data_IF_463867681208
#
_entry.id   IF_463867681208
#
_cell.length_a   1.000
_cell.length_b   1.000
_cell.length_c   1.000
_cell.angle_alpha   90.00
_cell.angle_beta   90.00
_cell.angle_gamma   90.00
#
_symmetry.space_group_name_H-M   'P 1'
#
loop_
_entity.id
_entity.type
_entity.pdbx_description
1 polymer ?
#
# COMPACT_ATOMS: atom_id res chain seq x y z
N UNK A 1 -2.50 16.37 11.99
CA UNK A 1 -1.77 16.84 10.31
C UNK A 1 -2.94 17.23 9.58
N UNK A 2 -2.85 17.91 9.19
CA UNK A 2 -4.68 18.66 9.04
C UNK A 2 -5.69 17.74 8.20
N UNK A 3 -5.38 16.92 7.49
CA UNK A 3 -6.26 16.18 7.16
C UNK A 3 -6.80 15.31 8.20
N UNK A 4 -5.94 14.98 9.05
CA UNK A 4 -6.18 13.84 10.07
C UNK A 4 -7.22 14.55 11.33
N UNK A 5 -6.74 15.76 11.23
CA UNK A 5 -7.34 16.78 12.42
C UNK A 5 -8.70 16.83 12.04
N UNK A 6 -9.00 17.66 10.74
CA UNK A 6 -10.04 18.00 10.55
C UNK A 6 -10.95 16.76 10.40
N UNK A 7 -10.49 15.07 10.12
CA UNK A 7 -11.67 14.15 10.03
C UNK A 7 -12.14 13.76 11.85
N UNK A 8 -10.99 13.90 12.67
CA UNK A 8 -11.28 14.06 13.74
C UNK A 8 -12.02 15.09 14.61
N UNK A 9 -12.37 16.19 13.91
CA UNK A 9 -13.31 16.77 14.62
C UNK A 9 -14.61 17.08 13.86
N UNK A 10 -14.72 16.25 12.38
CA UNK A 10 -16.12 16.20 12.10
C UNK A 10 -16.44 15.28 12.60
N UNK A 11 -15.63 13.73 13.29
CA UNK A 11 -16.29 12.58 14.06
C UNK A 11 -16.91 13.41 15.08
N UNK A 12 -15.83 13.84 15.79
CA UNK A 12 -16.85 14.63 17.36
C UNK A 12 -17.88 15.35 17.32
N UNK A 13 -17.91 16.09 16.18
CA UNK A 13 -19.21 17.27 16.31
C UNK A 13 -20.87 15.92 15.77
N UNK A 14 -20.09 15.18 14.56
CA UNK A 14 -21.79 15.09 13.91
C UNK A 14 -21.87 13.39 15.11
N UNK A 15 -20.77 12.72 15.41
CA UNK A 15 -21.56 11.40 16.53
C UNK A 15 -21.44 11.31 17.97
N UNK A 16 -21.19 12.89 18.37
CA UNK A 16 -21.15 12.85 20.00
C UNK A 16 -19.81 12.34 20.59
N UNK A 17 -19.05 11.96 19.81
CA UNK A 17 -17.79 11.13 20.66
C UNK A 17 -17.12 11.92 21.39
N UNK A 18 -16.37 11.68 22.42
CA UNK A 18 -15.45 13.22 23.06
C UNK A 18 -13.95 12.70 22.33
N UNK A 19 -13.62 11.31 22.47
CA UNK A 19 -12.42 11.01 22.12
C UNK A 19 -12.08 10.73 20.93
N UNK A 20 -11.26 11.08 20.25
CA UNK A 20 -11.09 10.74 18.65
C UNK A 20 -9.34 10.90 18.72
N UNK A 21 -8.82 10.03 18.02
CA UNK A 21 -7.43 10.05 17.85
C UNK A 21 -7.00 9.74 16.43
N UNK A 22 -6.34 11.14 15.71
CA UNK A 22 -5.93 10.79 14.34
C UNK A 22 -4.49 10.78 14.26
N UNK A 23 -3.51 9.89 14.19
CA UNK A 23 -1.86 9.75 13.99
C UNK A 23 -2.02 10.17 12.62
N UNK A 24 -1.13 11.29 12.23
CA UNK A 24 0.02 11.43 10.93
C UNK A 24 1.48 10.98 10.50
N UNK A 25 1.17 10.17 10.02
CA UNK A 25 2.86 9.33 9.65
C UNK A 25 3.42 10.13 8.66
N UNK A 26 4.77 10.49 8.75
CA UNK A 26 5.12 11.18 8.29
C UNK A 26 6.51 10.23 7.51
N UNK A 27 7.52 10.80 7.94
CA UNK A 27 8.65 9.57 7.30
C UNK A 27 8.72 8.31 7.54
N UNK A 28 7.89 8.34 8.98
CA UNK A 28 7.83 6.85 9.64
C UNK A 28 7.32 5.87 8.54
N UNK A 29 6.36 6.39 7.49
CA UNK A 29 5.74 5.37 6.72
C UNK A 29 6.58 5.14 5.47
N UNK A 30 7.36 5.67 5.21
CA UNK A 30 8.95 5.40 3.84
C UNK A 30 10.29 5.18 4.71
N UNK A 31 10.34 5.29 5.86
CA UNK A 31 12.07 5.10 6.29
C UNK A 31 12.05 4.49 7.74
N UNK A 32 11.00 3.19 7.92
CA UNK A 32 11.14 2.55 8.79
C UNK A 32 11.48 1.10 8.61
N UNK A 33 12.89 0.95 8.88
CA UNK A 33 13.83 -0.50 8.84
C UNK A 33 13.79 -1.24 9.58
N UNK A 34 12.68 -1.13 10.14
CA UNK A 34 12.38 -2.87 11.29
C UNK A 34 11.21 -3.22 10.49
N UNK A 35 10.43 -2.49 9.60
CA UNK A 35 9.34 -2.69 8.67
C UNK A 35 9.26 -2.80 7.16
N UNK A 36 10.39 -3.29 6.53
CA UNK A 36 10.87 -3.63 5.13
C UNK A 36 10.15 -5.26 4.61
N UNK A 37 9.54 -4.87 3.55
CA UNK A 37 9.23 -6.02 2.97
C UNK A 37 10.14 -6.78 2.36
N UNK A 38 10.11 -8.07 2.52
CA UNK A 38 11.36 -8.72 1.86
C UNK A 38 11.27 -9.17 0.49
N UNK A 39 9.98 -8.95 0.00
CA UNK A 39 9.89 -8.77 -1.56
C UNK A 39 10.46 -7.68 -2.40
N UNK A 40 9.65 -6.55 -1.19
CA UNK A 40 10.14 -4.94 -1.82
C UNK A 40 11.99 -5.48 -2.07
N UNK A 41 12.69 -5.35 -0.90
CA UNK A 41 14.14 -5.29 -0.90
C UNK A 41 14.90 -6.31 -1.53
N UNK A 42 14.12 -7.67 -1.97
CA UNK A 42 14.80 -8.35 -2.71
C UNK A 42 14.62 -7.69 -4.25
N UNK A 43 13.35 -7.30 -4.67
CA UNK A 43 13.10 -6.71 -5.74
C UNK A 43 13.89 -5.51 -6.29
N UNK A 44 14.12 -4.53 -5.48
CA UNK A 44 15.01 -3.41 -5.46
C UNK A 44 15.61 -3.14 -5.89
N UNK A 45 16.73 -4.68 -5.02
CA UNK A 45 18.24 -4.87 -5.43
C UNK A 45 18.16 -5.46 -7.09
N UNK A 46 17.32 -6.76 -7.35
CA UNK A 46 17.21 -7.29 -8.59
C UNK A 46 17.18 -6.21 -9.89
N UNK A 47 16.17 -4.85 -9.66
CA UNK A 47 15.85 -3.77 -10.11
C UNK A 47 17.52 -3.48 -10.70
N UNK A 48 18.34 -2.81 -9.76
CA UNK A 48 19.74 -2.46 -9.78
C UNK A 48 20.58 -2.89 -10.66
N UNK A 49 20.68 -4.82 -9.96
CA UNK A 49 20.78 -5.70 -10.79
C UNK A 49 21.27 -5.62 -12.07
N UNK A 50 19.71 -5.58 -12.68
CA UNK A 50 19.52 -5.70 -14.04
C UNK A 50 19.70 -4.22 -14.87
N UNK A 51 19.22 -2.94 -14.32
CA UNK A 51 19.72 -1.85 -14.92
C UNK A 51 21.40 -1.94 -15.39
N UNK A 52 22.34 -2.16 -14.15
CA UNK A 52 23.63 -2.83 -14.87
C UNK A 52 23.90 -3.56 -15.90
N UNK A 53 22.96 -4.58 -15.99
CA UNK A 53 23.73 -5.48 -17.05
C UNK A 53 23.02 -5.26 -18.40
N UNK A 54 21.58 -4.64 -18.20
CA UNK A 54 21.54 -3.37 -19.21
C UNK A 54 22.78 -2.44 -19.90
N UNK A 55 22.83 -1.88 -18.85
CA UNK A 55 23.86 -0.86 -19.72
C UNK A 55 25.02 -1.40 -19.90
N UNK A 56 25.59 -2.57 -19.55
CA UNK A 56 26.64 -3.17 -20.14
C UNK A 56 26.69 -4.04 -21.30
N UNK A 57 25.39 -4.65 -21.16
CA UNK A 57 25.25 -5.18 -22.70
C UNK A 57 24.71 -4.98 -23.77
N UNK A 58 24.09 -4.05 -23.48
CA UNK A 58 23.05 -3.25 -24.29
C UNK A 58 22.98 -1.94 -25.16
N UNK A 59 22.81 -1.47 -26.30
CA UNK A 59 23.10 -0.45 -26.64
C UNK A 59 21.89 0.56 -26.71
N UNK A 60 21.01 0.41 -25.46
CA UNK A 60 19.80 1.42 -25.26
C UNK A 60 19.77 1.72 -23.83
N UNK A 61 19.03 2.84 -24.19
CA UNK A 61 18.61 3.28 -22.72
C UNK A 61 16.91 3.19 -22.37
N UNK A 62 16.80 3.30 -20.80
CA UNK A 62 15.09 3.10 -20.66
C UNK A 62 15.51 2.57 -19.09
N UNK A 63 13.91 2.52 -19.04
CA UNK A 63 13.74 2.24 -17.42
C UNK A 63 13.61 0.84 -16.99
N UNK A 64 13.89 0.15 -16.03
CA UNK A 64 13.88 -1.09 -15.77
C UNK A 64 12.44 -0.85 -14.79
N UNK A 65 11.83 -2.04 -15.61
CA UNK A 65 10.57 -2.58 -14.60
C UNK A 65 10.09 -3.35 -14.34
N UNK A 66 9.22 -3.54 -13.16
CA UNK A 66 8.95 -5.52 -12.55
C UNK A 66 7.62 -5.54 -13.26
N UNK A 67 8.00 -6.69 -13.74
CA UNK A 67 6.51 -7.40 -14.81
C UNK A 67 5.53 -8.49 -14.20
N UNK A 68 4.51 -8.33 -13.63
CA UNK A 68 3.87 -9.38 -12.48
C UNK A 68 3.75 -10.31 -14.03
N UNK A 69 4.18 -11.64 -13.57
CA UNK A 69 3.79 -12.57 -14.66
C UNK A 69 2.81 -13.99 -14.38
N UNK A 70 2.16 -13.79 -12.91
CA UNK A 70 2.08 -14.95 -12.47
C UNK A 70 0.85 -14.80 -11.11
N UNK A 71 0.20 -15.15 -10.23
CA UNK A 71 0.02 -15.21 -9.15
C UNK A 71 0.88 -14.24 -8.22
N UNK A 72 1.97 -14.96 -7.80
CA UNK A 72 3.44 -13.72 -7.94
C UNK A 72 4.61 -14.28 -8.15
N UNK A 73 4.74 -13.63 -9.06
CA UNK A 73 6.09 -13.52 -10.49
C UNK A 73 6.01 -12.49 -10.86
N UNK A 74 7.86 -12.03 -10.86
CA UNK A 74 8.22 -11.38 -11.02
C UNK A 74 9.27 -11.33 -12.40
N UNK A 75 9.21 -10.75 -13.76
CA UNK A 75 10.04 -10.42 -14.34
C UNK A 75 10.96 -8.97 -14.79
N UNK A 76 11.64 -8.99 -15.36
CA UNK A 76 12.40 -7.67 -15.45
C UNK A 76 12.62 -7.28 -16.99
N UNK A 77 11.85 -6.16 -17.10
CA UNK A 77 12.07 -5.68 -18.32
C UNK A 77 12.69 -4.20 -18.82
N UNK A 78 13.47 -3.88 -19.87
CA UNK A 78 14.24 -2.52 -20.24
C UNK A 78 12.81 -1.93 -20.90
N UNK A 79 12.37 -0.91 -20.39
CA UNK A 79 10.93 -0.22 -21.14
C UNK A 79 11.90 0.74 -21.82
N UNK A 80 11.11 1.76 -23.00
CA UNK A 80 12.03 3.03 -23.42
C UNK A 80 11.46 3.86 -22.66
N UNK A 81 11.94 5.31 -22.01
CA UNK A 81 11.52 6.22 -21.74
C UNK A 81 10.54 7.05 -21.83
N UNK A 82 9.94 7.35 -23.36
CA UNK A 82 9.22 7.92 -23.84
C UNK A 82 7.68 6.62 -22.84
N UNK A 83 7.58 5.52 -23.13
CA UNK A 83 7.17 4.59 -22.80
C UNK A 83 6.45 4.61 -21.00
N UNK A 84 7.56 5.63 -20.16
CA UNK A 84 7.20 6.14 -18.74
C UNK A 84 7.02 7.26 -18.02
N UNK A 85 8.17 8.06 -19.17
CA UNK A 85 7.90 9.26 -18.89
C UNK A 85 6.67 10.19 -19.36
N UNK A 86 6.47 11.01 -18.30
CA UNK A 86 4.99 11.90 -17.85
C UNK A 86 3.80 10.83 -17.89
N UNK A 87 3.90 9.67 -17.85
CA UNK A 87 2.20 8.78 -17.10
C UNK A 87 2.73 8.45 -15.85
N UNK A 88 1.22 8.08 -15.53
CA UNK A 88 0.81 8.04 -14.04
C UNK A 88 0.09 6.52 -13.94
N UNK A 89 0.51 5.77 -12.82
CA UNK A 89 -0.34 4.83 -12.59
C UNK A 89 -1.32 4.85 -11.54
N UNK A 90 -2.57 5.01 -12.25
CA UNK A 90 -3.65 5.16 -11.22
C UNK A 90 -4.34 3.96 -10.99
N UNK A 91 -4.46 3.72 -9.49
CA UNK A 91 -5.92 2.99 -8.93
C UNK A 91 -6.27 2.61 -9.83
N UNK A 92 -6.64 1.54 -10.10
CA UNK A 92 -7.67 0.33 -11.02
C UNK A 92 -9.19 1.18 -9.73
N UNK A 93 -10.47 1.49 -10.64
CA UNK A 93 -11.40 1.07 -9.84
C UNK A 93 -11.50 0.18 -9.56
N UNK A 94 -11.36 -1.24 -9.56
CA UNK A 94 -11.94 -2.42 -9.62
C UNK A 94 -11.44 -2.38 -7.92
N UNK A 95 -10.39 -1.46 -7.71
CA UNK A 95 -9.89 -1.99 -6.37
C UNK A 95 -10.50 -1.12 -5.05
N UNK A 96 -11.27 -0.18 -5.14
CA UNK A 96 -11.99 0.26 -4.77
C UNK A 96 -13.46 -0.01 -4.41
N UNK A 97 -13.93 -0.50 -2.88
CA UNK A 97 -15.55 -0.98 -2.96
C UNK A 97 -16.51 0.03 -3.52
N UNK A 98 -17.91 -0.84 -3.85
CA UNK A 98 -18.79 0.23 -4.36
C UNK A 98 -19.50 1.40 -3.53
N UNK A 99 -18.93 1.13 -2.03
CA UNK A 99 -19.37 2.29 -1.12
C UNK A 99 -18.36 3.68 -1.02
N UNK A 100 -17.30 3.25 -1.91
CA UNK A 100 -15.94 3.87 -1.74
C UNK A 100 -15.50 4.49 -0.88
N UNK A 101 -15.39 3.69 0.32
CA UNK A 101 -14.89 3.71 1.78
C UNK A 101 -13.78 2.51 2.37
N UNK A 102 -13.70 1.66 0.97
CA UNK A 102 -13.07 0.21 1.79
C UNK A 102 -12.49 -0.68 0.09
N UNK A 103 -11.31 -1.36 0.27
CA UNK A 103 -10.64 -1.89 -0.64
C UNK A 103 -11.74 -3.57 -1.12
N UNK A 104 -11.04 -3.75 -2.14
CA UNK A 104 -12.15 -5.14 -2.59
C UNK A 104 -11.01 -6.33 -2.84
N UNK A 105 -11.35 -7.13 -2.99
CA UNK A 105 -10.57 -8.55 -2.91
C UNK A 105 -9.33 -8.48 -3.83
N UNK A 106 -9.53 -8.02 -5.57
CA UNK A 106 -8.73 -7.60 -6.18
C UNK A 106 -7.75 -6.50 -5.88
N UNK A 107 -7.66 -5.88 -5.13
CA UNK A 107 -6.75 -4.88 -4.17
C UNK A 107 -6.09 -6.30 -3.50
N UNK A 108 -6.80 -6.09 -2.57
CA UNK A 108 -6.28 -6.99 -1.24
C UNK A 108 -4.97 -8.30 -1.97
N UNK A 109 -5.44 -9.06 -3.52
CA UNK A 109 -4.99 -9.83 -4.30
C UNK A 109 -3.76 -9.60 -4.93
N UNK A 110 -3.60 -8.05 -5.38
CA UNK A 110 -2.81 -7.34 -5.85
C UNK A 110 -1.55 -6.99 -4.70
N UNK A 111 -1.60 -6.50 -3.64
CA UNK A 111 -0.84 -5.98 -2.52
C UNK A 111 -0.29 -6.76 -1.81
N UNK A 112 -1.47 -8.04 -0.89
CA UNK A 112 -0.66 -8.86 0.10
C UNK A 112 0.77 -9.56 -0.49
N UNK A 113 0.67 -10.11 -1.73
CA UNK A 113 2.44 -10.54 -1.66
C UNK A 113 3.32 -9.64 -2.08
N UNK A 114 2.78 -7.90 -1.81
CA UNK A 114 4.12 -7.27 -2.24
C UNK A 114 5.03 -6.89 -0.42
N UNK A 115 3.71 -7.14 0.47
CA UNK A 115 4.00 -7.09 1.71
C UNK A 115 4.77 -7.93 2.65
N UNK A 116 5.60 -8.97 1.89
CA UNK A 116 6.45 -9.68 2.10
C UNK A 116 5.80 -10.97 3.08
N UNK A 117 7.28 -11.64 3.41
CA UNK A 117 6.47 -13.14 3.94
C UNK A 117 6.60 -12.98 5.36
N UNK A 118 6.78 -11.86 6.19
CA UNK A 118 6.63 -11.67 7.33
C UNK A 118 4.91 -10.98 8.25
N UNK A 119 4.01 -10.59 7.46
CA UNK A 119 2.91 -9.97 7.73
C UNK A 119 1.76 -10.92 7.73
N UNK A 120 1.39 -11.02 9.35
CA UNK A 120 0.26 -11.53 9.57
C UNK A 120 -0.86 -11.29 9.14
N UNK A 121 -1.65 -12.25 8.93
CA UNK A 121 -2.87 -12.48 8.37
C UNK A 121 -3.83 -11.33 9.30
N UNK A 122 -4.59 -9.99 8.73
CA UNK A 122 -5.43 -9.39 9.77
C UNK A 122 -7.06 -10.01 9.53
N UNK A 123 -7.35 -10.32 10.90
CA UNK A 123 -8.49 -10.94 11.10
C UNK A 123 -9.67 -10.17 11.55
N UNK A 124 -10.75 -9.74 11.19
CA UNK A 124 -11.61 -8.97 11.51
C UNK A 124 -12.43 -9.95 12.85
N UNK A 125 -12.52 -9.02 14.13
CA UNK A 125 -13.00 -9.51 15.06
C UNK A 125 -14.55 -9.36 14.38
N UNK A 126 -15.92 -10.63 14.73
CA UNK A 126 -16.84 -10.41 14.35
C UNK A 126 -17.44 -9.76 15.65
N UNK A 127 -18.46 -8.62 15.56
CA UNK A 127 -19.15 -7.67 16.69
C UNK A 127 -20.24 -8.48 17.43
N UNK A 128 -19.82 -8.65 18.80
CA UNK A 128 -20.41 -9.14 19.63
C UNK A 128 -20.47 -8.49 20.49
N UNK A 129 -21.77 -7.60 20.14
CA UNK A 129 -22.09 -6.50 21.39
C UNK A 129 -22.58 -7.42 22.34
N UNK A 130 -22.25 -6.54 24.21
CA UNK A 130 -23.41 -7.14 24.92
C UNK A 130 -24.27 -5.90 25.54
N UNK A 131 -25.29 -6.46 25.89
CA UNK A 131 -26.24 -5.09 26.56
C UNK A 131 -25.31 -4.32 27.61
N UNK A 132 -25.52 -3.07 28.22
CA UNK A 132 -25.06 -2.61 28.57
C UNK A 132 -26.01 -2.53 30.29
N UNK A 133 -24.94 -2.74 31.38
CA UNK A 133 -25.69 -2.90 32.57
C UNK A 133 -25.63 -2.21 33.52
N UNK A 134 -24.23 -1.11 33.33
CA UNK A 134 -24.56 0.01 34.21
C UNK A 134 -24.76 1.13 33.86
N UNK A 135 -25.61 2.12 34.61
CA UNK A 135 -25.99 3.31 33.93
C UNK A 135 -24.90 4.45 34.62
N UNK A 136 -24.12 4.75 33.27
CA UNK A 136 -22.83 5.61 33.35
C UNK A 136 -23.18 6.77 34.36
N UNK A 137 -21.92 7.05 35.63
CA UNK A 137 -21.38 8.06 36.41
C UNK A 137 -21.71 9.11 35.27
#
# INVERSE_FOLDING_TARGET
GALADLLCEEIKQKLGIQRVRGDTFGYLQRSFIGCVSDVDQREAREVGEKAVQFAMWGDRDGSVAIQRTGYYSADYSLLPLDAVAGKTRVMDDAFISASGTDVTDAFRLYLRPLLGSGLTDAYRLRPAPVAKVLAGA
#
